data_IF_293693372773
#
_entry.id   IF_293693372773
#
_cell.length_a   1.000
_cell.length_b   1.000
_cell.length_c   1.000
_cell.angle_alpha   90.00
_cell.angle_beta   90.00
_cell.angle_gamma   90.00
#
_symmetry.space_group_name_H-M   'P 1'
#
loop_
_entity.id
_entity.type
_entity.pdbx_description
1 polymer ?
#
# COMPACT_ATOMS: atom_id res chain seq x y z
N UNK A 1 9.98 36.39 -1.91
CA UNK A 1 9.93 35.17 -0.83
C UNK A 1 8.32 34.65 -0.77
N UNK A 2 6.94 35.79 -0.73
CA UNK A 2 5.45 35.81 -0.76
C UNK A 2 5.15 35.34 -1.87
N UNK A 3 5.65 35.67 -3.44
CA UNK A 3 5.16 35.35 -4.63
C UNK A 3 5.38 33.49 -4.76
N UNK A 4 5.92 32.62 -3.95
CA UNK A 4 6.06 31.33 -4.06
C UNK A 4 4.52 31.22 -3.33
N UNK A 5 4.50 31.62 -2.20
CA UNK A 5 3.43 30.52 -1.17
C UNK A 5 1.63 30.88 -2.11
N UNK A 6 1.67 31.81 -2.86
CA UNK A 6 0.81 32.16 -3.58
C UNK A 6 0.37 31.38 -4.83
N UNK A 7 1.38 30.88 -5.48
CA UNK A 7 1.18 29.89 -6.05
C UNK A 7 1.50 28.14 -6.05
N UNK A 8 1.85 28.31 -5.10
CA UNK A 8 1.49 26.82 -4.43
C UNK A 8 0.21 26.50 -3.67
N UNK A 9 -0.20 27.45 -3.21
CA UNK A 9 -1.56 27.90 -3.10
C UNK A 9 -2.31 27.36 -4.29
N UNK A 10 -2.63 28.22 -5.11
CA UNK A 10 -3.00 28.21 -6.31
C UNK A 10 -3.44 26.77 -7.04
N UNK A 11 -2.10 26.21 -6.71
CA UNK A 11 -1.39 24.44 -7.51
C UNK A 11 -2.39 23.95 -6.77
N UNK A 12 -2.41 23.44 -5.28
CA UNK A 12 -3.28 22.66 -4.38
C UNK A 12 -4.35 22.70 -4.77
N UNK A 13 -5.04 24.82 -4.13
CA UNK A 13 -6.46 24.57 -4.79
C UNK A 13 -6.60 24.60 -6.16
N UNK A 14 -5.99 24.37 -7.30
CA UNK A 14 -6.49 23.97 -8.53
C UNK A 14 -6.38 22.31 -8.87
N UNK A 15 -5.69 21.43 -8.04
CA UNK A 15 -5.31 20.01 -8.66
C UNK A 15 -6.25 19.14 -7.35
N UNK A 16 -5.93 19.47 -5.85
CA UNK A 16 -6.98 18.61 -4.63
C UNK A 16 -8.38 19.35 -4.86
N UNK A 17 -8.87 20.19 -5.43
CA UNK A 17 -10.23 20.77 -4.96
C UNK A 17 -11.34 19.94 -6.41
N UNK A 18 -10.68 20.12 -7.74
CA UNK A 18 -11.73 19.07 -8.79
C UNK A 18 -11.49 17.51 -8.15
N UNK A 19 -10.17 16.88 -7.75
CA UNK A 19 -10.53 15.71 -7.01
C UNK A 19 -11.49 15.11 -6.19
N UNK A 20 -11.59 15.99 -5.05
CA UNK A 20 -12.66 16.03 -3.94
C UNK A 20 -14.15 16.49 -4.95
N UNK A 21 -14.07 17.37 -5.81
CA UNK A 21 -15.43 18.09 -6.32
C UNK A 21 -15.88 16.59 -7.01
N UNK A 22 -15.17 15.79 -8.07
CA UNK A 22 -15.13 14.64 -8.63
C UNK A 22 -15.89 13.62 -8.41
N UNK A 23 -15.27 13.46 -7.09
CA UNK A 23 -15.93 12.19 -6.44
C UNK A 23 -16.95 12.42 -5.55
N UNK A 24 -17.76 13.40 -5.98
CA UNK A 24 -19.68 14.31 -4.95
C UNK A 24 -19.15 13.95 -3.58
N UNK A 25 -18.19 14.61 -3.48
CA UNK A 25 -18.31 14.67 -2.17
C UNK A 25 -18.66 16.27 -1.62
N UNK A 26 -19.62 16.45 -1.35
CA UNK A 26 -20.36 17.59 -1.24
C UNK A 26 -21.04 17.92 0.00
N UNK A 27 -20.40 17.82 1.58
CA UNK A 27 -20.77 18.46 2.64
C UNK A 27 -20.03 19.63 2.44
N UNK A 28 -20.41 20.05 3.79
CA UNK A 28 -20.02 21.37 4.77
C UNK A 28 -18.96 21.13 5.42
N UNK A 29 -18.72 19.71 5.72
CA UNK A 29 -18.10 19.00 6.98
C UNK A 29 -16.19 19.20 5.85
N UNK A 30 -16.56 19.15 4.43
CA UNK A 30 -15.23 18.95 3.51
C UNK A 30 -15.05 20.30 2.97
N UNK A 31 -15.70 21.31 3.04
CA UNK A 31 -14.86 22.48 2.51
C UNK A 31 -13.96 22.80 3.97
N UNK A 32 -14.36 22.67 5.53
CA UNK A 32 -13.64 22.94 6.36
C UNK A 32 -12.36 22.00 6.21
N UNK A 33 -12.54 21.13 6.01
CA UNK A 33 -11.34 20.44 5.98
C UNK A 33 -10.33 20.44 4.75
N UNK A 34 -10.91 20.64 3.17
CA UNK A 34 -10.09 21.39 2.65
C UNK A 34 -9.29 22.49 2.99
N UNK A 35 -10.39 23.27 3.77
CA UNK A 35 -9.87 25.00 3.75
C UNK A 35 -8.29 24.57 4.77
N UNK A 36 -8.97 23.67 5.70
CA UNK A 36 -7.50 23.39 7.06
C UNK A 36 -6.62 22.50 5.99
N UNK A 37 -6.47 21.62 5.41
CA UNK A 37 -5.01 21.26 4.30
C UNK A 37 -4.37 22.41 3.58
N UNK A 38 -5.39 23.17 3.29
CA UNK A 38 -5.03 24.77 2.36
C UNK A 38 -4.23 25.66 3.40
N UNK A 39 -4.94 25.69 4.86
CA UNK A 39 -3.77 26.86 6.00
C UNK A 39 -3.03 25.62 5.95
N UNK A 40 -2.57 24.60 6.70
CA UNK A 40 -1.29 23.75 6.92
C UNK A 40 -0.59 23.92 5.79
N UNK A 41 -1.05 23.86 4.58
CA UNK A 41 0.30 24.08 3.57
C UNK A 41 0.52 25.25 3.56
N UNK A 42 -0.46 26.23 3.53
CA UNK A 42 0.30 27.97 3.43
C UNK A 42 0.94 28.32 4.61
N UNK A 43 1.12 28.01 5.51
CA UNK A 43 1.67 28.24 7.03
C UNK A 43 2.86 27.57 7.36
N UNK A 44 3.38 26.09 6.85
CA UNK A 44 4.40 25.20 7.28
C UNK A 44 5.38 25.23 6.02
N UNK A 45 5.11 25.97 4.82
CA UNK A 45 5.62 25.32 3.36
C UNK A 45 7.07 25.76 3.71
N UNK A 46 7.26 26.99 3.84
CA UNK A 46 8.50 27.88 3.59
C UNK A 46 9.77 27.84 4.46
N UNK A 47 10.04 26.41 4.52
CA UNK A 47 11.26 26.01 5.20
C UNK A 47 11.47 24.77 5.08
N UNK A 48 12.12 23.95 3.89
CA UNK A 48 12.01 22.35 3.90
C UNK A 48 13.12 22.05 3.89
N UNK A 49 13.63 21.01 4.43
CA UNK A 49 14.72 20.00 4.44
C UNK A 49 13.21 18.50 4.13
N UNK A 50 14.05 17.55 4.51
CA UNK A 50 13.68 15.86 3.99
C UNK A 50 12.61 15.69 5.10
N UNK A 51 13.12 15.64 6.21
CA UNK A 51 12.32 15.75 7.66
C UNK A 51 10.58 16.17 7.61
N UNK A 52 10.65 17.17 6.83
CA UNK A 52 9.86 18.21 7.33
C UNK A 52 8.54 17.98 6.34
N UNK A 53 9.48 16.90 4.92
CA UNK A 53 8.46 16.44 3.77
C UNK A 53 7.62 15.52 4.43
N UNK A 54 8.03 14.58 5.16
CA UNK A 54 7.37 13.02 6.22
C UNK A 54 6.51 13.62 6.89
N UNK A 55 6.79 15.02 7.69
CA UNK A 55 6.49 15.15 8.57
C UNK A 55 4.52 16.00 8.31
N UNK A 56 4.78 16.26 6.72
CA UNK A 56 3.81 16.89 6.52
C UNK A 56 2.68 15.96 5.54
N UNK A 57 3.10 15.30 4.90
CA UNK A 57 2.95 13.65 4.12
C UNK A 57 2.05 13.08 5.75
N UNK A 58 2.74 13.17 7.22
CA UNK A 58 2.47 11.92 7.97
C UNK A 58 0.87 13.35 8.57
N UNK A 59 0.95 14.50 8.16
CA UNK A 59 -0.34 15.27 9.25
C UNK A 59 -1.67 15.15 7.71
N UNK A 60 -1.29 15.63 6.36
CA UNK A 60 -2.34 15.06 5.65
C UNK A 60 -3.03 14.04 5.42
N UNK A 61 -2.52 13.05 5.41
CA UNK A 61 -2.95 11.72 5.43
C UNK A 61 -3.56 11.17 6.88
N UNK A 62 -2.90 11.96 7.77
CA UNK A 62 -3.81 11.86 9.17
C UNK A 62 -5.20 12.62 8.88
N UNK A 63 -5.10 14.12 8.49
CA UNK A 63 -6.71 14.43 8.30
C UNK A 63 -7.61 13.95 6.97
N UNK A 64 -6.76 13.11 5.78
CA UNK A 64 -7.96 12.49 4.80
C UNK A 64 -8.41 11.12 6.26
N UNK A 65 -7.37 10.48 6.61
CA UNK A 65 -7.84 9.16 7.41
C UNK A 65 -9.16 9.64 7.75
N UNK A 66 -9.59 10.55 8.85
CA UNK A 66 -10.74 11.21 9.34
C UNK A 66 -11.89 11.04 8.61
N UNK A 67 -11.67 10.91 7.25
CA UNK A 67 -13.03 10.70 6.48
C UNK A 67 -13.37 9.36 6.89
N UNK A 68 -13.07 8.28 6.97
CA UNK A 68 -13.40 7.13 7.04
C UNK A 68 -13.04 6.47 8.09
N UNK A 69 -13.18 7.21 9.72
CA UNK A 69 -13.30 6.88 10.69
C UNK A 69 -12.33 7.48 11.77
N UNK A 70 -12.23 6.61 13.23
CA UNK A 70 -11.20 6.90 13.73
C UNK A 70 -9.39 6.27 13.44
N UNK A 71 -8.96 6.59 12.64
CA UNK A 71 -8.06 6.08 11.75
C UNK A 71 -6.24 7.02 12.37
N UNK A 72 -6.01 6.38 12.59
CA UNK A 72 -4.11 7.80 12.83
C UNK A 72 -3.29 6.66 11.25
N UNK A 73 -1.99 7.79 10.91
CA UNK A 73 -0.87 7.01 10.53
C UNK A 73 0.11 7.39 10.73
N UNK A 74 0.95 6.54 10.99
CA UNK A 74 1.99 6.45 12.04
C UNK A 74 3.63 5.90 10.58
N UNK A 75 4.21 6.55 10.44
CA UNK A 75 5.59 6.52 10.08
C UNK A 75 6.58 5.40 10.30
N UNK A 76 6.73 5.82 11.60
CA UNK A 76 7.71 5.07 12.13
C UNK A 76 6.83 3.38 12.99
N UNK A 77 5.94 3.19 12.74
CA UNK A 77 5.28 2.15 13.47
C UNK A 77 4.98 1.14 12.63
N UNK A 78 5.50 0.02 13.07
CA UNK A 78 5.78 -1.09 12.87
C UNK A 78 4.13 -1.86 12.79
N UNK A 79 3.84 -2.82 11.78
CA UNK A 79 2.91 -4.36 12.18
C UNK A 79 3.24 -5.34 13.20
N UNK A 80 2.64 -5.59 13.78
CA UNK A 80 3.69 -6.92 14.92
C UNK A 80 3.52 -7.80 13.70
N UNK A 81 4.35 -8.46 13.67
CA UNK A 81 4.41 -9.85 12.96
C UNK A 81 3.55 -10.97 13.02
N UNK A 82 3.19 -10.81 14.58
CA UNK A 82 2.08 -11.72 15.23
C UNK A 82 0.83 -11.79 14.61
N UNK A 83 0.42 -10.82 13.67
CA UNK A 83 -0.83 -10.60 13.20
C UNK A 83 -0.32 -11.39 11.55
N UNK A 84 0.93 -11.51 10.93
CA UNK A 84 0.86 -11.71 10.35
C UNK A 84 0.98 -13.97 10.09
N UNK A 85 1.33 -14.41 11.21
CA UNK A 85 0.67 -15.35 11.71
C UNK A 85 0.31 -16.14 11.23
N UNK A 86 -0.08 -17.43 10.64
CA UNK A 86 -1.09 -18.45 10.74
C UNK A 86 -1.76 -17.87 9.04
N UNK A 87 -1.67 -17.13 9.20
CA UNK A 87 -2.16 -16.46 7.31
C UNK A 87 -1.66 -17.37 6.17
N UNK A 88 -1.52 -17.92 6.76
CA UNK A 88 -0.79 -19.20 5.03
C UNK A 88 -0.42 -18.63 3.76
N UNK A 89 -0.66 -17.14 3.61
CA UNK A 89 -0.43 -16.41 2.07
C UNK A 89 1.25 -15.70 2.59
N UNK A 90 1.55 -15.51 3.70
CA UNK A 90 3.19 -14.87 3.73
C UNK A 90 4.29 -16.25 3.53
N UNK A 91 4.80 -15.80 2.18
CA UNK A 91 5.75 -16.53 2.09
C UNK A 91 6.92 -16.89 3.26
N UNK A 92 8.00 -17.68 3.23
CA UNK A 92 8.89 -18.04 3.58
C UNK A 92 10.10 -17.11 3.85
N UNK A 93 10.09 -16.36 4.94
CA UNK A 93 11.27 -15.51 5.58
C UNK A 93 11.86 -16.14 6.59
N UNK A 94 13.29 -14.75 6.64
CA UNK A 94 14.12 -14.74 7.67
C UNK A 94 14.14 -13.53 7.97
N UNK A 95 14.30 -12.54 7.45
CA UNK A 95 13.76 -10.77 7.73
C UNK A 95 12.14 -10.61 7.61
N UNK A 96 12.18 -9.49 8.47
CA UNK A 96 10.69 -8.64 8.20
C UNK A 96 11.02 -6.92 8.87
N UNK A 97 10.85 -6.36 7.78
CA UNK A 97 10.35 -5.03 7.66
C UNK A 97 9.36 -4.55 7.78
N UNK A 98 8.15 -3.45 8.21
CA UNK A 98 7.51 -2.52 8.24
C UNK A 98 7.08 -1.23 8.61
N UNK A 99 7.31 -0.68 7.54
CA UNK A 99 6.46 0.75 7.86
C UNK A 99 5.12 1.39 7.42
N UNK A 100 5.23 2.75 7.70
CA UNK A 100 3.99 3.72 6.95
C UNK A 100 2.86 3.15 7.41
N UNK A 101 2.37 2.64 8.61
CA UNK A 101 1.40 2.06 9.23
C UNK A 101 0.35 3.30 9.51
N UNK A 102 -0.93 2.83 9.04
CA UNK A 102 -2.12 3.23 9.22
C UNK A 102 -3.36 2.30 9.93
N UNK A 103 -3.38 2.86 11.15
CA UNK A 103 -4.57 2.07 11.97
C UNK A 103 -5.64 2.58 12.38
N UNK A 104 -6.61 2.25 12.53
CA UNK A 104 -7.79 2.20 13.38
C UNK A 104 -9.11 1.57 13.20
N UNK A 105 -10.39 2.04 13.35
CA UNK A 105 -11.65 0.92 13.63
C UNK A 105 -13.09 1.58 12.68
N UNK A 106 -13.17 0.89 11.80
CA UNK A 106 -14.12 1.04 10.74
C UNK A 106 -15.40 0.14 11.13
N UNK A 107 -16.39 0.55 11.78
CA UNK A 107 -17.72 -0.77 11.85
C UNK A 107 -17.73 -1.69 13.22
N UNK A 108 -16.46 -1.32 14.17
CA UNK A 108 -15.96 -2.43 15.01
C UNK A 108 -14.87 -2.86 14.66
N UNK A 109 -14.54 -2.93 13.66
CA UNK A 109 -13.63 -4.18 13.01
C UNK A 109 -12.13 -2.83 13.07
N UNK A 110 -11.56 -3.82 13.99
CA UNK A 110 -9.85 -3.02 13.93
C UNK A 110 -9.16 -3.22 12.50
N UNK A 111 -9.06 -2.44 12.15
CA UNK A 111 -8.12 -2.44 10.57
C UNK A 111 -6.69 -1.58 10.73
N UNK A 112 -5.69 -2.18 10.28
CA UNK A 112 -4.18 -2.03 10.49
C UNK A 112 -3.97 -2.26 8.98
N UNK A 113 -3.22 -1.26 8.55
CA UNK A 113 -2.32 -1.20 7.12
C UNK A 113 -1.03 -0.50 7.34
N UNK A 114 -0.02 -1.39 6.62
CA UNK A 114 1.48 -1.05 6.47
C UNK A 114 1.63 -1.33 5.02
N UNK A 115 3.15 -0.69 5.26
CA UNK A 115 3.98 -1.49 4.19
C UNK A 115 4.95 -2.62 5.09
N UNK A 116 4.95 -3.49 4.16
CA UNK A 116 6.07 -4.65 4.90
C UNK A 116 7.06 -5.28 3.78
N UNK A 117 8.32 -5.56 4.06
CA UNK A 117 8.98 -5.89 3.35
C UNK A 117 9.64 -7.03 4.00
N UNK A 118 10.03 -8.90 3.32
CA UNK A 118 10.35 -9.77 3.52
C UNK A 118 11.34 -10.22 3.08
N UNK A 119 12.72 -10.79 4.18
CA UNK A 119 13.63 -11.26 3.04
C UNK A 119 14.04 -12.80 3.68
N UNK A 120 14.44 -13.43 2.71
CA UNK A 120 14.87 -14.78 3.06
C UNK A 120 16.59 -14.53 2.93
N UNK A 121 17.38 -15.36 3.72
CA UNK A 121 18.60 -15.32 3.51
C UNK A 121 19.36 -16.98 3.20
N UNK A 122 20.00 -16.57 2.20
CA UNK A 122 20.39 -17.51 1.32
C UNK A 122 21.89 -17.07 1.38
N UNK A 123 22.63 -18.28 1.75
CA UNK A 123 24.16 -18.37 2.10
C UNK A 123 25.22 -16.71 2.01
N UNK A 124 25.19 -16.44 1.53
CA UNK A 124 25.77 -14.76 1.52
C UNK A 124 24.92 -13.55 1.61
N UNK A 125 23.68 -13.60 0.29
CA UNK A 125 22.91 -12.55 0.28
C UNK A 125 21.31 -12.79 1.24
N UNK A 126 20.75 -11.53 0.77
CA UNK A 126 19.47 -11.06 0.90
C UNK A 126 18.24 -10.83 0.18
N UNK A 127 17.48 -12.21 -0.22
CA UNK A 127 16.75 -11.88 -1.10
C UNK A 127 15.58 -11.62 -0.98
N UNK A 128 14.91 -10.37 -1.62
CA UNK A 128 13.79 -10.15 -1.36
C UNK A 128 12.41 -11.63 -1.85
N UNK A 129 11.51 -11.71 -0.39
CA UNK A 129 10.70 -12.78 -1.20
C UNK A 129 8.78 -12.49 -1.12
N UNK A 130 9.08 -11.30 -0.71
CA UNK A 130 7.58 -10.09 -0.94
C UNK A 130 8.17 -8.60 -0.17
N UNK A 131 7.93 -7.70 -0.89
CA UNK A 131 7.88 -6.42 -0.87
C UNK A 131 6.38 -5.53 -1.34
N UNK A 132 5.67 -5.25 -0.37
CA UNK A 132 4.25 -4.34 -0.92
C UNK A 132 3.07 -4.06 0.30
N UNK A 133 2.12 -3.91 0.47
CA UNK A 133 1.32 -3.73 1.49
C UNK A 133 0.77 -5.17 2.02
N UNK A 134 0.24 -4.94 3.14
CA UNK A 134 -0.57 -5.96 4.34
C UNK A 134 -1.51 -4.85 4.93
N UNK A 135 -2.83 -5.76 4.36
CA UNK A 135 -4.37 -5.48 5.30
C UNK A 135 -4.36 -6.17 6.19
N UNK A 136 -4.88 -6.35 7.63
CA UNK A 136 -5.31 -6.93 8.26
C UNK A 136 -6.52 -6.54 9.15
N UNK A 137 -7.83 -7.07 8.82
CA UNK A 137 -8.63 -6.99 9.26
C UNK A 137 -9.05 -7.40 10.59
N UNK A 138 -8.80 -6.77 12.03
CA UNK A 138 -9.29 -7.89 12.74
C UNK A 138 -10.67 -7.23 13.33
N UNK A 139 -11.46 -8.46 13.57
CA UNK A 139 -13.22 -8.63 13.67
C UNK A 139 -13.92 -9.02 14.85
N UNK A 140 -12.88 -9.45 15.26
CA UNK A 140 -13.50 -9.51 16.90
C UNK A 140 -14.10 -9.29 18.09
N UNK A 141 -13.92 -7.98 17.87
CA UNK A 141 -15.08 -6.79 18.16
C UNK A 141 -15.73 -6.36 17.69
N UNK A 142 -16.54 -6.51 16.03
CA UNK A 142 -17.09 -5.73 15.31
C UNK A 142 -18.37 -6.52 15.86
N UNK A 143 -19.47 -5.68 16.09
CA UNK A 143 -20.69 -5.52 16.99
C UNK A 143 -21.95 -6.49 16.00
N UNK A 144 -21.82 -6.78 14.62
CA UNK A 144 -22.30 -7.57 13.91
C UNK A 144 -22.25 -8.63 14.15
N UNK A 145 -22.72 -9.62 14.95
CA UNK A 145 -23.40 -10.84 15.32
C UNK A 145 -22.47 -11.83 14.71
N UNK A 146 -20.46 -11.76 14.86
CA UNK A 146 -20.22 -13.16 14.06
C UNK A 146 -20.16 -13.24 15.56
N UNK A 147 -20.59 -14.87 15.34
CA UNK A 147 -21.45 -15.83 16.22
C UNK A 147 -19.51 -16.72 15.89
N UNK A 148 -18.61 -16.03 16.26
CA UNK A 148 -17.20 -16.63 16.77
C UNK A 148 -16.38 -16.63 15.25
N UNK A 149 -15.16 -16.85 15.74
CA UNK A 149 -14.42 -17.01 14.81
C UNK A 149 -14.32 -17.83 13.50
N UNK A 150 -13.59 -17.68 12.50
CA UNK A 150 -13.67 -18.31 11.73
C UNK A 150 -12.97 -19.72 11.86
N UNK A 151 -13.28 -20.73 11.77
CA UNK A 151 -13.12 -22.17 12.03
C UNK A 151 -12.29 -23.25 11.23
N UNK A 152 -12.19 -22.47 10.00
CA UNK A 152 -11.60 -23.40 9.08
C UNK A 152 -10.92 -22.21 8.34
N UNK A 153 -9.56 -22.42 7.79
CA UNK A 153 -8.47 -21.51 7.10
C UNK A 153 -9.36 -21.72 5.94
N UNK A 154 -9.58 -20.00 5.27
CA UNK A 154 -9.75 -20.05 3.93
C UNK A 154 -8.53 -19.00 2.87
N UNK A 155 -7.65 -19.50 2.10
CA UNK A 155 -7.04 -18.91 1.35
C UNK A 155 -7.63 -18.34 -0.29
N UNK A 156 -7.29 -17.46 -0.82
CA UNK A 156 -7.55 -16.76 -1.88
C UNK A 156 -5.85 -16.44 -2.36
N UNK A 157 -6.13 -16.96 -3.73
CA UNK A 157 -4.69 -16.01 -4.37
C UNK A 157 -5.71 -15.47 -5.89
N UNK A 158 -5.31 -14.75 -6.82
CA UNK A 158 -5.27 -13.84 -7.65
C UNK A 158 -3.74 -14.48 -8.61
N UNK A 159 -4.41 -14.49 -9.81
CA UNK A 159 -3.71 -15.03 -10.94
C UNK A 159 -2.17 -16.11 -10.48
N UNK A 160 -3.13 -17.55 -10.65
CA UNK A 160 -2.52 -18.84 -10.33
C UNK A 160 -1.33 -19.62 -11.03
N UNK A 161 -1.36 -19.05 -12.34
CA UNK A 161 -0.55 -19.35 -13.29
C UNK A 161 0.77 -19.63 -13.24
N UNK A 162 1.58 -18.76 -12.13
CA UNK A 162 3.15 -18.58 -12.12
C UNK A 162 3.24 -19.77 -10.68
N UNK A 163 2.38 -20.04 -9.68
CA UNK A 163 2.28 -20.42 -8.06
C UNK A 163 2.10 -22.29 -7.99
N UNK A 164 1.59 -22.55 -9.08
CA UNK A 164 0.97 -23.80 -8.98
C UNK A 164 1.80 -25.15 -8.31
N UNK A 165 2.98 -24.94 -8.27
CA UNK A 165 3.88 -26.21 -7.80
C UNK A 165 4.20 -25.40 -6.10
N UNK A 166 4.31 -24.29 -5.91
CA UNK A 166 4.16 -24.13 -4.21
C UNK A 166 2.87 -24.24 -3.86
N UNK A 167 1.82 -23.55 -4.00
CA UNK A 167 0.73 -23.75 -3.78
C UNK A 167 0.45 -25.56 -3.51
N UNK A 168 0.28 -26.10 -4.26
CA UNK A 168 0.02 -27.68 -3.90
C UNK A 168 1.01 -28.12 -3.06
N UNK A 169 1.99 -27.56 -2.87
CA UNK A 169 2.93 -27.95 -1.46
C UNK A 169 2.41 -27.50 -0.12
N UNK A 170 2.31 -26.25 -0.34
CA UNK A 170 1.66 -25.63 0.56
C UNK A 170 0.04 -25.88 1.74
N UNK A 171 -0.52 -26.25 0.53
CA UNK A 171 -1.88 -26.20 1.16
C UNK A 171 -2.22 -27.98 0.62
N UNK A 172 -1.47 -29.34 0.94
CA UNK A 172 -1.62 -30.43 1.05
C UNK A 172 -2.45 -30.49 2.19
N UNK A 173 -3.67 -31.35 1.41
CA UNK A 173 -4.85 -31.65 2.97
C UNK A 173 -5.75 -30.32 3.19
N UNK A 174 -5.46 -29.42 1.62
CA UNK A 174 -6.68 -28.43 1.58
C UNK A 174 -7.45 -28.96 0.89
N UNK A 175 -9.38 -28.60 0.88
CA UNK A 175 -10.17 -28.91 -0.45
C UNK A 175 -9.91 -27.16 -1.23
N UNK A 176 -9.35 -27.67 -2.58
CA UNK A 176 -9.66 -26.63 -3.71
C UNK A 176 -11.28 -26.54 -3.98
N UNK A 177 -11.29 -25.32 -4.18
CA UNK A 177 -12.95 -24.34 -4.47
C UNK A 177 -12.55 -23.61 -5.50
N UNK A 178 -13.44 -23.94 -6.29
CA UNK A 178 -14.04 -22.70 -7.68
C UNK A 178 -14.47 -21.59 -7.18
N UNK A 179 -14.36 -20.76 -7.14
CA UNK A 179 -14.94 -19.14 -6.84
C UNK A 179 -16.40 -19.27 -7.27
N UNK A 180 -17.16 -18.69 -6.69
CA UNK A 180 -18.42 -18.35 -6.66
C UNK A 180 -18.90 -18.02 -8.22
N UNK A 181 -18.33 -17.99 -9.08
CA UNK A 181 -18.47 -16.81 -10.02
C UNK A 181 -17.41 -17.20 -11.38
N UNK A 182 -18.54 -18.10 -12.51
CA UNK A 182 -17.62 -18.36 -13.57
C UNK A 182 -16.84 -17.87 -14.43
N UNK A 183 -16.58 -16.61 -14.76
CA UNK A 183 -15.66 -15.47 -14.94
C UNK A 183 -14.65 -14.98 -14.11
N UNK A 184 -14.47 -15.52 -13.08
CA UNK A 184 -13.26 -15.15 -12.00
C UNK A 184 -12.92 -16.21 -11.86
N UNK A 185 -12.99 -17.33 -12.29
CA UNK A 185 -12.85 -19.06 -12.00
C UNK A 185 -11.07 -18.76 -12.65
N UNK A 186 -10.85 -18.56 -13.31
CA UNK A 186 -9.34 -18.05 -14.28
C UNK A 186 -8.41 -17.20 -13.48
N UNK A 187 -9.07 -16.29 -12.93
CA UNK A 187 -8.01 -15.05 -11.79
C UNK A 187 -7.94 -15.76 -10.28
N UNK A 188 -8.92 -16.54 -9.93
CA UNK A 188 -8.70 -16.92 -8.26
C UNK A 188 -8.79 -18.62 -8.46
N UNK A 189 -7.83 -18.77 -7.28
CA UNK A 189 -7.76 -19.74 -6.76
C UNK A 189 -8.14 -19.64 -5.43
N UNK A 190 -9.00 -20.71 -4.43
CA UNK A 190 -9.62 -20.70 -3.13
C UNK A 190 -8.71 -22.62 -2.66
N UNK A 191 -7.81 -22.30 -1.57
CA UNK A 191 -7.99 -23.38 -0.49
C UNK A 191 -8.86 -23.22 0.63
N UNK A 192 -9.52 -24.50 1.23
CA UNK A 192 -9.74 -24.20 2.71
C UNK A 192 -9.79 -25.33 3.44
N UNK A 193 -9.82 -25.69 4.73
CA UNK A 193 -10.20 -26.34 5.45
C UNK A 193 -11.94 -26.38 5.65
N UNK A 194 -12.44 -25.43 5.46
CA UNK A 194 -13.93 -25.49 5.78
C UNK A 194 -14.92 -24.72 4.70
N UNK A 195 -15.15 -25.91 3.93
CA UNK A 195 -15.62 -25.59 2.40
C UNK A 195 -17.28 -25.25 2.54
N UNK A 196 -17.78 -25.41 3.82
CA UNK A 196 -19.14 -24.76 4.71
C UNK A 196 -19.40 -23.19 4.44
N UNK A 197 -18.11 -22.87 5.97
CA UNK A 197 -17.64 -21.50 5.87
C UNK A 197 -17.08 -20.93 4.69
N UNK A 198 -16.40 -21.27 4.11
CA UNK A 198 -15.45 -20.30 2.79
C UNK A 198 -16.61 -20.21 1.83
N UNK A 199 -17.59 -21.20 1.46
CA UNK A 199 -19.00 -20.35 0.64
C UNK A 199 -20.20 -19.23 1.24
N UNK A 200 -19.79 -19.36 2.60
CA UNK A 200 -20.62 -18.40 3.20
C UNK A 200 -19.84 -16.79 3.01
N UNK A 201 -18.54 -16.98 2.95
CA UNK A 201 -18.08 -15.49 3.17
C UNK A 201 -17.55 -14.88 1.81
N UNK A 202 -17.52 -16.09 1.01
CA UNK A 202 -17.04 -15.67 0.12
C UNK A 202 -17.65 -15.21 -1.45
N UNK A 203 -18.26 -14.54 -1.94
CA UNK A 203 -19.31 -14.02 -2.75
C UNK A 203 -18.35 -13.27 -3.83
N UNK A 204 -19.61 -12.86 -4.68
CA UNK A 204 -18.81 -12.00 -6.53
C UNK A 204 -18.78 -10.52 -5.59
N UNK A 205 -19.70 -10.05 -4.69
CA UNK A 205 -19.10 -8.64 -3.93
C UNK A 205 -17.57 -8.35 -3.47
N UNK A 206 -17.05 -9.56 -2.59
CA UNK A 206 -15.34 -9.07 -2.02
C UNK A 206 -14.24 -9.49 -3.26
N UNK A 207 -15.08 -10.56 -4.25
CA UNK A 207 -14.01 -10.91 -5.38
C UNK A 207 -13.56 -9.63 -5.94
N UNK A 208 -14.66 -8.69 -6.18
CA UNK A 208 -15.12 -7.69 -7.33
C UNK A 208 -14.00 -6.76 -6.76
N UNK A 209 -14.02 -6.89 -5.33
CA UNK A 209 -13.62 -5.20 -4.36
C UNK A 209 -12.26 -5.81 -4.85
N UNK A 210 -11.29 -7.04 -4.07
CA UNK A 210 -10.16 -7.21 -4.24
C UNK A 210 -9.55 -7.11 -5.74
N UNK A 211 -10.26 -7.17 -6.83
CA UNK A 211 -10.21 -7.06 -7.86
C UNK A 211 -9.95 -5.80 -8.27
N UNK A 212 -10.69 -5.24 -7.78
CA UNK A 212 -11.09 -2.95 -8.43
C UNK A 212 -9.75 -3.08 -7.58
N UNK A 213 -9.34 -3.30 -6.21
CA UNK A 213 -7.88 -2.39 -5.38
C UNK A 213 -6.93 -2.98 -5.88
N UNK A 214 -6.58 -4.19 -6.48
CA UNK A 214 -5.30 -4.63 -7.07
C UNK A 214 -4.97 -3.96 -8.26
N UNK A 215 -6.15 -3.63 -9.36
CA UNK A 215 -6.08 -2.93 -10.01
C UNK A 215 -6.07 -1.79 -9.99
N UNK A 216 -6.19 -1.01 -9.37
CA UNK A 216 -5.92 0.35 -8.81
C UNK A 216 -4.51 0.78 -8.34
N UNK A 217 -3.99 -0.44 -7.75
CA UNK A 217 -2.55 -0.49 -7.25
C UNK A 217 -2.00 -0.42 -8.52
N UNK A 218 -1.76 -1.95 -9.27
CA UNK A 218 -0.89 -2.04 -10.70
C UNK A 218 -1.36 -0.94 -11.42
N UNK A 219 -2.20 -0.17 -11.33
CA UNK A 219 -2.14 1.09 -12.29
C UNK A 219 -1.53 2.06 -11.61
N UNK A 220 -1.34 2.60 -10.53
CA UNK A 220 -0.12 3.42 -9.99
C UNK A 220 0.74 3.12 -10.32
N UNK A 221 1.15 1.68 -10.03
CA UNK A 221 2.68 1.45 -10.62
C UNK A 221 2.94 1.53 -12.13
N UNK A 222 2.30 1.78 -12.88
CA UNK A 222 2.45 1.69 -14.48
C UNK A 222 2.62 3.78 -14.21
N UNK A 223 1.75 4.39 -14.08
CA UNK A 223 2.07 5.22 -13.68
C UNK A 223 3.39 5.99 -13.14
N UNK A 224 3.65 4.98 -12.09
CA UNK A 224 4.91 5.81 -11.31
C UNK A 224 6.19 5.49 -12.57
N UNK A 225 5.90 4.10 -13.01
CA UNK A 225 7.60 3.38 -13.52
C UNK A 225 7.58 4.63 -14.55
N UNK A 226 6.41 5.03 -15.20
CA UNK A 226 6.53 5.92 -16.67
C UNK A 226 7.30 7.02 -16.46
N UNK A 227 6.71 7.77 -14.87
CA UNK A 227 7.78 8.92 -14.49
C UNK A 227 8.94 8.71 -13.96
N UNK A 228 9.40 7.80 -13.51
CA UNK A 228 10.81 7.55 -13.46
C UNK A 228 11.92 7.66 -14.59
N UNK A 229 10.96 6.52 -15.68
CA UNK A 229 12.06 6.89 -16.84
C UNK A 229 12.20 7.64 -17.48
N UNK A 230 10.74 8.81 -17.66
CA UNK A 230 11.03 10.01 -17.87
C UNK A 230 12.09 10.80 -16.62
N UNK A 231 11.98 10.87 -15.88
CA UNK A 231 12.96 11.44 -14.80
C UNK A 231 14.34 10.88 -15.21
N UNK A 232 14.97 9.77 -15.32
CA UNK A 232 15.88 9.24 -15.85
C UNK A 232 16.27 9.98 -16.86
N UNK A 233 15.33 9.53 -17.99
CA UNK A 233 15.58 10.52 -19.42
C UNK A 233 15.99 11.60 -19.20
N UNK A 234 16.10 12.25 -18.50
CA UNK A 234 16.05 13.54 -17.87
C UNK A 234 17.27 13.58 -17.61
N UNK A 235 17.35 12.81 -16.59
CA UNK A 235 18.72 13.15 -15.75
C UNK A 235 19.67 12.80 -16.89
N UNK A 236 19.89 11.85 -17.73
CA UNK A 236 21.00 11.43 -18.81
C UNK A 236 20.95 12.82 -19.74
N UNK A 237 19.79 13.34 -19.69
CA UNK A 237 19.76 14.59 -20.87
C UNK A 237 20.69 15.67 -20.53
N UNK A 238 19.95 15.60 -19.32
CA UNK A 238 21.13 16.87 -18.34
C UNK A 238 22.62 16.68 -18.48
N UNK A 239 23.18 14.98 -17.97
CA UNK A 239 24.15 14.88 -18.07
C UNK A 239 25.23 15.20 -19.65
N UNK A 240 24.95 14.38 -20.26
CA UNK A 240 24.75 14.71 -22.10
C UNK A 240 25.28 16.53 -22.25
N UNK A 241 24.36 16.81 -22.05
CA UNK A 241 24.45 18.96 -22.38
C UNK A 241 25.29 19.06 -21.17
N UNK A 242 25.65 18.76 -19.99
CA UNK A 242 26.93 19.08 -19.02
C UNK A 242 28.49 18.69 -19.66
N UNK A 243 28.45 17.43 -20.16
CA UNK A 243 29.39 16.84 -20.93
C UNK A 243 29.90 17.31 -22.18
N UNK A 244 28.91 18.21 -22.98
CA UNK A 244 29.34 18.98 -23.81
C UNK A 244 29.50 20.53 -23.99
N UNK A 245 29.66 21.17 -22.61
CA UNK A 245 29.48 22.14 -22.17
C UNK A 245 31.19 22.34 -21.60
N UNK A 246 31.54 21.08 -21.24
CA UNK A 246 33.07 21.38 -20.61
C UNK A 246 33.10 20.99 -19.46
N UNK A 247 31.88 21.21 -18.43
CA UNK A 247 32.06 21.07 -17.18
C UNK A 247 32.01 19.73 -16.06
N UNK A 248 32.91 19.19 -16.34
CA UNK A 248 32.61 17.17 -15.62
C UNK A 248 33.05 17.56 -14.19
N UNK A 249 33.39 18.78 -13.97
CA UNK A 249 33.82 18.42 -12.34
C UNK A 249 33.54 19.28 -11.18
N UNK A 250 32.07 19.91 -11.19
CA UNK A 250 30.96 20.33 -10.71
C UNK A 250 30.19 19.48 -10.26
N UNK A 251 30.29 18.82 -9.06
CA UNK A 251 29.15 18.28 -8.69
C UNK A 251 27.36 19.54 -8.96
N UNK A 252 26.50 18.28 -9.43
CA UNK A 252 24.82 19.10 -9.41
C UNK A 252 24.49 19.96 -7.39
N UNK A 253 23.86 20.54 -7.49
CA UNK A 253 24.05 21.10 -6.54
C UNK A 253 22.67 20.27 -5.65
N UNK A 254 22.39 19.27 -6.04
CA UNK A 254 21.85 18.18 -5.54
C UNK A 254 22.35 16.94 -5.34
N UNK A 255 23.34 16.45 -5.96
CA UNK A 255 24.83 15.55 -5.82
C UNK A 255 25.13 15.87 -4.56
N UNK A 256 25.39 17.25 -3.74
CA UNK A 256 25.82 17.03 -2.53
C UNK A 256 24.77 16.69 -1.71
N UNK A 257 23.10 17.08 -1.64
CA UNK A 257 22.41 16.52 -0.70
C UNK A 257 21.84 15.63 -0.53
N UNK A 258 22.50 14.52 -1.62
CA UNK A 258 22.28 13.16 -1.56
C UNK A 258 22.87 12.58 -0.22
N UNK A 259 24.37 13.28 -0.36
CA UNK A 259 25.58 12.86 0.18
C UNK A 259 25.25 12.94 1.81
N UNK A 260 24.60 13.83 2.42
CA UNK A 260 24.57 14.64 3.67
C UNK A 260 23.60 13.61 4.27
N UNK A 261 22.48 12.77 3.90
CA UNK A 261 21.33 12.61 3.87
C UNK A 261 21.51 11.06 4.62
N UNK A 262 22.68 10.39 4.17
CA UNK A 262 23.12 8.86 4.69
C UNK A 262 23.31 8.99 5.90
N UNK A 263 23.32 9.46 6.91
CA UNK A 263 24.24 9.14 8.53
C UNK A 263 23.18 9.29 9.44
N UNK A 264 21.62 8.42 9.13
CA UNK A 264 20.88 8.20 10.87
C UNK A 264 20.44 6.83 10.63
N UNK A 265 21.03 6.34 11.76
CA UNK A 265 20.96 4.91 12.06
C UNK A 265 19.68 4.37 13.22
N UNK A 266 18.56 4.18 12.49
CA UNK A 266 17.77 2.56 12.81
C UNK A 266 16.81 1.79 11.92
N UNK A 267 17.30 0.60 11.55
CA UNK A 267 16.77 -0.50 10.67
C UNK A 267 15.53 -0.40 10.01
N UNK A 268 15.84 1.00 9.18
CA UNK A 268 14.66 0.97 8.31
C UNK A 268 14.49 0.20 6.71
N UNK A 269 13.81 -0.17 6.02
CA UNK A 269 13.42 -1.25 4.91
C UNK A 269 14.53 -0.65 4.32
N UNK A 270 15.61 0.36 3.66
CA UNK A 270 16.32 0.45 3.34
C UNK A 270 17.67 -0.30 3.94
N UNK A 271 17.86 -0.28 5.07
CA UNK A 271 18.67 -0.69 5.47
C UNK A 271 18.80 -2.62 5.81
N UNK A 272 17.74 -3.05 5.48
CA UNK A 272 17.70 -4.07 4.88
C UNK A 272 18.37 -4.74 2.79
N UNK A 273 18.45 -3.67 2.57
CA UNK A 273 19.20 -3.51 1.34
C UNK A 273 20.31 -3.39 0.90
N UNK A 274 21.21 -3.75 0.64
CA UNK A 274 22.65 -3.64 0.48
C UNK A 274 22.77 -3.01 -1.59
N UNK A 275 21.73 -4.00 -2.27
CA UNK A 275 21.80 -4.01 -3.46
C UNK A 275 20.00 -4.04 -4.18
N UNK A 276 19.82 -3.04 -5.47
CA UNK A 276 18.91 -2.92 -5.60
C UNK A 276 17.59 -3.76 -5.77
N UNK A 277 16.66 -4.33 -5.01
CA UNK A 277 16.32 -5.30 -4.42
C UNK A 277 15.37 -5.84 -5.95
N UNK A 278 15.14 -5.49 -7.32
CA UNK A 278 14.65 -5.64 -8.26
C UNK A 278 15.37 -6.31 -9.78
N UNK A 279 16.60 -6.67 -9.59
CA UNK A 279 17.03 -6.87 -10.63
C UNK A 279 17.51 -8.45 -10.28
N UNK A 280 17.73 -9.38 -10.67
CA UNK A 280 18.10 -10.56 -11.18
C UNK A 280 17.74 -12.27 -10.50
N UNK A 281 16.20 -12.14 -10.49
CA UNK A 281 15.84 -13.89 -10.19
C UNK A 281 14.71 -13.99 -11.06
N UNK A 282 14.24 -15.40 -11.32
CA UNK A 282 13.94 -15.51 -12.83
C UNK A 282 12.44 -16.05 -11.92
N UNK A 283 12.69 -16.28 -10.69
CA UNK A 283 11.35 -16.35 -9.58
C UNK A 283 10.83 -14.76 -9.32
N UNK A 284 11.36 -14.07 -9.26
CA UNK A 284 10.51 -12.70 -8.87
C UNK A 284 10.17 -11.82 -10.38
N UNK A 285 10.89 -12.20 -11.35
CA UNK A 285 10.25 -11.82 -12.63
C UNK A 285 8.50 -11.91 -13.09
N UNK A 286 8.00 -13.32 -12.22
CA UNK A 286 6.92 -14.09 -12.52
C UNK A 286 6.15 -13.17 -11.61
N UNK A 287 6.39 -12.38 -10.49
CA UNK A 287 5.71 -11.85 -9.46
C UNK A 287 4.97 -10.52 -9.65
N UNK A 288 4.48 -10.29 -10.90
CA UNK A 288 3.61 -8.51 -11.03
C UNK A 288 2.15 -8.74 -10.28
N UNK A 289 1.79 -8.23 -9.60
CA UNK A 289 0.42 -7.97 -8.83
C UNK A 289 -0.25 -8.58 -8.33
N UNK A 290 0.13 -9.39 -7.07
CA UNK A 290 -0.67 -10.55 -6.77
C UNK A 290 -1.40 -10.25 -5.72
N UNK A 291 -3.11 -10.19 -5.58
CA UNK A 291 -3.39 -9.72 -4.31
C UNK A 291 -3.72 -11.24 -3.91
N UNK A 292 -3.37 -11.51 -2.62
CA UNK A 292 -3.62 -12.97 -2.10
C UNK A 292 -4.60 -12.36 -0.38
N UNK A 293 -5.50 -13.25 -0.10
CA UNK A 293 -6.36 -13.18 1.27
C UNK A 293 -6.54 -14.21 2.10
N UNK A 294 -6.76 -14.40 2.99
CA UNK A 294 -6.34 -15.39 4.27
C UNK A 294 -7.54 -14.76 5.07
N UNK A 295 -8.37 -15.90 5.16
CA UNK A 295 -8.99 -15.73 6.40
C UNK A 295 -9.24 -16.89 7.91
N UNK A 296 -8.87 -16.68 8.73
CA UNK A 296 -8.37 -17.27 10.08
C UNK A 296 -8.30 -16.49 11.33
N UNK A 297 -9.30 -17.24 12.32
CA UNK A 297 -9.38 -16.84 13.39
C UNK A 297 -10.54 -15.54 13.50
N UNK A 298 -10.14 -14.52 14.00
CA UNK A 298 -10.81 -13.64 14.11
C UNK A 298 -10.00 -12.30 12.71
N UNK A 299 -9.41 -13.18 11.84
CA UNK A 299 -8.84 -12.21 11.50
C UNK A 299 -9.01 -12.28 9.98
N UNK A 300 -9.18 -11.51 8.67
CA UNK A 300 -8.92 -11.22 7.39
C UNK A 300 -7.00 -10.49 7.00
N UNK A 301 -6.83 -11.11 6.59
CA UNK A 301 -5.10 -10.33 5.97
C UNK A 301 -5.52 -10.65 4.59
N UNK A 302 -5.33 -9.55 3.94
CA UNK A 302 -5.03 -9.39 2.56
C UNK A 302 -3.46 -8.96 2.18
N UNK A 303 -2.98 -9.46 0.78
CA UNK A 303 -1.21 -8.76 0.86
C UNK A 303 -1.36 -8.28 -0.61
N UNK A 304 -0.97 -7.52 -0.95
CA UNK A 304 -0.80 -7.03 -2.24
C UNK A 304 0.53 -6.72 -2.68
N UNK A 305 1.50 -7.17 -3.37
CA UNK A 305 2.66 -6.98 -3.47
C UNK A 305 2.68 -5.99 -4.41
N UNK A 306 3.67 -4.99 -4.11
CA UNK A 306 4.34 -3.87 -4.99
C UNK A 306 5.45 -3.76 -4.89
N UNK A 307 6.07 -2.80 -5.65
CA UNK A 307 7.74 -3.33 -5.20
C UNK A 307 8.24 -1.88 -4.99
N UNK A 308 7.48 -0.75 -5.42
CA UNK A 308 7.59 0.61 -4.46
C UNK A 308 7.16 1.16 -3.66
N UNK A 309 7.81 1.94 -2.12
CA UNK A 309 7.04 2.62 -1.58
C UNK A 309 6.25 3.38 -1.85
N UNK A 310 4.69 2.99 -1.46
CA UNK A 310 3.59 3.66 -1.81
C UNK A 310 3.35 5.15 -1.02
N UNK A 311 3.78 4.83 0.22
CA UNK A 311 3.68 6.10 0.48
C UNK A 311 4.83 7.00 1.40
N UNK A 312 6.18 6.69 0.63
CA UNK A 312 7.28 7.39 1.06
C UNK A 312 6.90 8.88 0.10
N UNK A 313 7.38 10.18 0.52
CA UNK A 313 7.09 11.22 -0.13
C UNK A 313 8.08 12.01 -1.08
N UNK A 314 7.57 12.52 -2.49
CA UNK A 314 7.91 12.63 -3.42
C UNK A 314 9.94 13.02 -3.38
N UNK A 315 10.29 12.91 -4.21
CA UNK A 315 12.01 13.52 -4.24
C UNK A 315 11.90 14.72 -3.67
N UNK A 316 13.36 15.41 -3.32
CA UNK A 316 13.54 16.73 -2.84
C UNK A 316 12.74 18.19 -3.52
N UNK A 317 12.80 17.95 -4.90
CA UNK A 317 12.93 19.07 -5.92
C UNK A 317 10.99 18.99 -6.38
N UNK A 318 11.12 18.31 -5.91
CA UNK A 318 8.99 17.74 -6.04
C UNK A 318 8.23 18.39 -4.89
N UNK A 319 6.70 18.64 -5.24
CA UNK A 319 5.92 18.51 -4.21
C UNK A 319 5.92 17.66 -2.99
N UNK A 320 5.75 17.63 -2.15
CA UNK A 320 6.15 16.25 -0.81
C UNK A 320 4.70 16.01 -0.80
N UNK A 321 3.34 16.26 -1.19
CA UNK A 321 2.19 15.61 -2.04
C UNK A 321 1.95 15.57 -3.32
N UNK A 322 1.86 15.06 -4.01
CA UNK A 322 0.76 15.25 -5.53
C UNK A 322 -0.47 14.80 -5.26
N UNK A 323 -1.23 15.27 -6.15
CA UNK A 323 -2.46 14.63 -6.55
C UNK A 323 -2.52 12.80 -6.47
N UNK A 324 -1.86 12.57 -6.71
CA UNK A 324 -1.58 11.11 -7.15
C UNK A 324 -1.69 10.20 -5.70
N UNK A 325 -0.85 11.30 -4.68
CA UNK A 325 -0.82 10.60 -3.09
C UNK A 325 -2.29 10.59 -2.49
N UNK A 326 -2.84 11.30 -2.50
CA UNK A 326 -4.56 12.12 -1.87
C UNK A 326 -5.43 10.71 -2.45
N UNK A 327 -5.20 10.67 -3.97
CA UNK A 327 -6.14 9.92 -4.51
C UNK A 327 -5.75 8.27 -4.46
N UNK A 328 -4.68 8.27 -4.29
CA UNK A 328 -4.65 6.91 -3.38
C UNK A 328 -4.47 5.77 -2.30
N UNK A 329 -4.74 7.43 -1.31
CA UNK A 329 -4.80 7.24 0.36
C UNK A 329 -6.72 6.86 0.37
N UNK A 330 -7.24 7.74 -0.61
CA UNK A 330 -8.88 7.77 -0.69
C UNK A 330 -9.33 6.24 -1.08
N UNK A 331 -8.70 6.08 -1.88
CA UNK A 331 -8.92 4.85 -3.14
C UNK A 331 -8.73 3.38 -1.96
N UNK A 332 -7.46 3.46 -1.13
CA UNK A 332 -7.11 2.15 -0.70
C UNK A 332 -8.08 2.04 0.47
N UNK A 333 -8.32 3.42 1.26
CA UNK A 333 -9.25 3.40 2.30
C UNK A 333 -10.60 3.33 1.67
N UNK A 334 -11.10 3.41 0.60
CA UNK A 334 -12.47 3.17 0.24
C UNK A 334 -12.98 2.37 -0.44
N UNK A 335 -11.58 1.17 -0.80
CA UNK A 335 -11.63 -0.27 -0.92
C UNK A 335 -11.24 -1.03 0.02
N UNK A 336 -10.73 -0.13 1.01
CA UNK A 336 -10.87 -1.29 2.74
C UNK A 336 -11.83 -1.62 3.18
N UNK A 337 -12.79 -0.17 3.45
CA UNK A 337 -13.89 0.01 3.53
C UNK A 337 -15.16 -0.81 3.52
N UNK A 338 -15.32 -0.47 1.61
CA UNK A 338 -15.99 -1.35 0.96
C UNK A 338 -15.89 -2.87 1.56
N UNK A 339 -14.69 -3.59 1.64
CA UNK A 339 -14.02 -5.09 1.73
C UNK A 339 -14.76 -5.40 3.32
N UNK A 340 -14.62 -4.22 3.88
CA UNK A 340 -14.77 -4.55 5.33
C UNK A 340 -16.64 -5.13 5.40
N UNK A 341 -16.82 -4.09 5.01
CA UNK A 341 -18.57 -3.98 4.52
C UNK A 341 -18.67 -5.47 4.18
N UNK A 342 -18.28 -5.71 2.59
CA UNK A 342 -19.10 -7.16 2.37
C UNK A 342 -18.86 -8.40 3.25
N UNK A 343 -17.01 -8.03 3.83
CA UNK A 343 -17.44 -9.36 5.45
C UNK A 343 -18.34 -9.44 5.94
N UNK A 344 -18.80 -8.38 6.47
CA UNK A 344 -19.45 -8.58 7.60
C UNK A 344 -21.27 -8.41 7.21
N UNK A 345 -20.92 -7.87 6.38
CA UNK A 345 -22.74 -8.52 5.38
C UNK A 345 -23.23 -9.68 5.21
N UNK A 346 -21.89 -10.66 4.32
CA UNK A 346 -21.98 -11.90 4.23
C UNK A 346 -22.10 -12.84 5.09
N UNK A 347 -21.47 -12.88 6.47
CA UNK A 347 -21.73 -13.59 8.07
C UNK A 347 -23.22 -13.30 8.16
N UNK A 348 -23.62 -12.23 8.22
CA UNK A 348 -24.76 -11.80 8.74
C UNK A 348 -26.27 -12.54 7.86
N UNK A 349 -26.19 -12.61 6.57
CA UNK A 349 -27.35 -12.70 5.84
C UNK A 349 -27.81 -13.67 5.72
N UNK A 350 -26.69 -15.06 5.91
CA UNK A 350 -27.13 -16.84 5.76
C UNK A 350 -27.48 -17.38 6.69
N UNK A 351 -28.32 -16.57 7.80
CA UNK A 351 -29.29 -17.47 8.64
C UNK A 351 -30.54 -18.54 8.48
#
# INVERSE_FOLDING_TARGET
MELNKHKYYEHVEANVRPIIEKHNLLSHKKKYILNKILSFISSDLNNYKNDRKKDAKEAIFSELLKFFGDFEFKRDHTLPFQYLQNSMIIPEHTGYASEDRITGVFNNTKIDIAEIALVKRSDEKNIAVFKGLVIVLDICNSNLVLRGSFKGNTVLFADHKKHLDYIKKKFKGYKRLEPPVKHLEDRFEMYTTDEKEANKIICKKLLKSFISLSEYIGNLQEQITHSDDKHELFCKQLKKEREEQGNKNQPLWWEKVVDEVSEVKTAKLSDIYKEDPLYGTSEMESLNNDIACSFYGDKVLLTIRHPHDLFEPNPINEDPIIDEDIELMYHLMSAVCEITNVILENKSSKK
#
